data_IF_147459088209
#
_entry.id   IF_147459088209
#
_cell.length_a   1.000
_cell.length_b   1.000
_cell.length_c   1.000
_cell.angle_alpha   90.00
_cell.angle_beta   90.00
_cell.angle_gamma   90.00
#
_symmetry.space_group_name_H-M   'P 1'
#
loop_
_entity.id
_entity.type
_entity.pdbx_description
1 polymer ?
#
# COMPACT_ATOMS: atom_id res chain seq x y z
N UNK A 1 13.38 -4.88 -17.13
CA UNK A 1 13.19 -3.49 -16.48
C UNK A 1 12.55 -3.21 -18.05
N UNK A 2 11.08 -3.13 -17.49
CA UNK A 2 10.10 -2.72 -18.86
C UNK A 2 10.56 -1.17 -18.91
N UNK A 3 10.71 -0.94 -20.62
CA UNK A 3 10.50 0.46 -20.87
C UNK A 3 8.77 0.85 -20.77
N UNK A 4 8.41 1.66 -19.78
CA UNK A 4 7.31 1.98 -20.07
C UNK A 4 7.38 3.14 -21.28
N UNK A 5 6.09 3.14 -22.41
CA UNK A 5 5.77 4.39 -22.97
C UNK A 5 5.88 5.56 -22.26
N UNK A 6 6.45 6.94 -22.46
CA UNK A 6 6.90 8.13 -21.76
C UNK A 6 5.90 9.08 -21.75
N UNK A 7 4.56 8.84 -22.10
CA UNK A 7 3.41 9.73 -21.55
C UNK A 7 2.61 9.13 -20.65
N UNK A 8 2.74 9.59 -19.60
CA UNK A 8 1.78 9.29 -18.22
C UNK A 8 1.12 10.76 -18.13
N UNK A 9 -0.41 10.70 -18.35
CA UNK A 9 -1.06 11.85 -17.91
C UNK A 9 -1.31 12.24 -16.84
N UNK A 10 -1.80 13.04 -15.97
CA UNK A 10 -1.98 13.56 -14.82
C UNK A 10 -4.01 13.95 -15.45
N UNK A 11 -4.49 12.86 -14.30
CA UNK A 11 -5.86 13.05 -14.61
C UNK A 11 -6.60 13.07 -12.95
N UNK A 12 -6.82 14.50 -13.02
CA UNK A 12 -7.35 15.38 -11.78
C UNK A 12 -9.24 14.39 -11.75
N UNK A 13 -9.31 13.52 -10.86
CA UNK A 13 -10.49 12.94 -10.64
C UNK A 13 -11.24 13.62 -9.35
N UNK A 14 -12.37 14.73 -9.62
CA UNK A 14 -13.06 14.90 -8.38
C UNK A 14 -13.37 13.97 -7.47
N UNK A 15 -13.21 14.47 -6.19
CA UNK A 15 -13.31 13.58 -4.62
C UNK A 15 -13.87 14.73 -4.12
N UNK A 16 -15.30 14.15 -3.34
CA UNK A 16 -15.69 14.66 -2.29
C UNK A 16 -15.54 13.82 -0.41
N UNK A 17 -15.35 15.36 0.34
CA UNK A 17 -15.28 15.04 1.40
C UNK A 17 -16.08 13.63 2.26
N UNK A 18 -15.91 12.59 2.22
CA UNK A 18 -16.75 11.39 3.00
C UNK A 18 -16.84 12.19 4.80
N UNK A 19 -17.57 12.60 5.10
CA UNK A 19 -18.03 13.16 6.61
C UNK A 19 -18.68 11.18 7.02
N UNK A 20 -17.63 10.53 7.07
CA UNK A 20 -17.75 9.27 7.72
C UNK A 20 -17.63 8.83 8.93
N UNK A 21 -18.93 9.49 10.37
CA UNK A 21 -18.23 9.12 11.81
C UNK A 21 -18.77 7.63 12.14
N UNK A 22 -18.20 6.65 11.38
CA UNK A 22 -18.01 4.88 11.62
C UNK A 22 -18.28 4.37 12.84
N UNK A 23 -17.54 5.01 13.60
CA UNK A 23 -17.57 4.42 15.11
C UNK A 23 -17.18 5.64 16.33
N UNK A 24 -17.65 5.30 17.51
CA UNK A 24 -18.00 6.13 18.52
C UNK A 24 -16.68 6.12 19.40
N UNK A 25 -15.40 5.30 18.85
CA UNK A 25 -13.99 5.46 18.98
C UNK A 25 -13.38 6.23 18.16
N UNK A 26 -13.73 6.64 16.89
CA UNK A 26 -13.30 7.97 16.32
C UNK A 26 -13.77 8.82 16.56
N UNK A 27 -15.37 9.23 17.40
CA UNK A 27 -15.67 10.38 17.75
C UNK A 27 -14.84 10.93 19.04
N UNK A 28 -14.67 9.44 20.02
CA UNK A 28 -13.59 9.95 21.48
C UNK A 28 -11.87 10.29 20.80
N UNK A 29 -11.90 9.76 19.76
CA UNK A 29 -9.88 9.81 19.24
C UNK A 29 -9.94 11.44 19.03
N UNK A 30 -11.06 11.97 18.47
CA UNK A 30 -10.77 13.21 17.34
C UNK A 30 -11.18 13.95 18.23
N UNK A 31 -12.20 14.05 19.53
CA UNK A 31 -11.82 15.49 20.60
C UNK A 31 -10.64 15.89 21.02
N UNK A 32 -9.88 15.37 21.44
CA UNK A 32 -8.00 15.53 21.70
C UNK A 32 -6.96 16.05 21.32
N UNK A 33 -6.97 16.09 19.94
CA UNK A 33 -5.45 15.97 19.01
C UNK A 33 -5.52 17.25 18.34
N UNK A 34 -4.68 18.31 17.92
CA UNK A 34 -4.55 19.15 16.99
C UNK A 34 -4.40 18.24 15.78
N UNK A 35 -3.27 17.27 15.61
CA UNK A 35 -2.85 16.47 14.19
C UNK A 35 -4.28 15.99 13.81
N UNK A 36 -5.29 15.57 14.29
CA UNK A 36 -6.67 14.56 13.63
C UNK A 36 -7.52 15.44 12.97
N UNK A 37 -7.30 17.21 13.23
CA UNK A 37 -8.72 17.88 12.54
C UNK A 37 -8.54 18.17 11.11
N UNK A 38 -7.28 17.66 10.57
CA UNK A 38 -6.95 17.82 8.88
C UNK A 38 -6.78 16.42 8.27
N UNK A 39 -7.40 14.72 9.45
CA UNK A 39 -7.42 13.77 8.78
C UNK A 39 -8.77 14.08 7.55
N UNK A 40 -8.46 13.85 6.21
CA UNK A 40 -9.45 14.11 5.14
C UNK A 40 -10.01 12.47 4.88
N UNK A 41 -11.27 12.20 4.35
CA UNK A 41 -11.76 10.45 4.08
C UNK A 41 -12.06 11.43 2.56
N UNK A 42 -11.98 10.77 1.41
CA UNK A 42 -12.49 10.94 0.29
C UNK A 42 -13.35 10.03 -0.52
N UNK A 43 -13.93 10.27 -1.14
CA UNK A 43 -14.97 8.95 -2.32
C UNK A 43 -14.79 9.70 -3.41
N UNK A 44 -14.53 8.94 -4.40
CA UNK A 44 -14.75 8.91 -5.78
C UNK A 44 -16.47 9.38 -5.88
N UNK A 45 -16.17 10.74 -6.86
CA UNK A 45 -17.47 11.04 -7.00
C UNK A 45 -18.49 10.23 -8.05
N UNK A 46 -17.48 10.14 -9.34
CA UNK A 46 -18.30 9.09 -10.54
C UNK A 46 -17.18 7.85 -10.41
N UNK A 47 -17.98 7.03 -11.06
CA UNK A 47 -17.55 5.48 -11.63
C UNK A 47 -16.31 5.68 -12.49
N UNK A 48 -15.71 4.96 -12.29
CA UNK A 48 -14.32 5.74 -12.99
C UNK A 48 -14.57 5.00 -14.48
N UNK A 49 -14.05 4.90 -15.72
CA UNK A 49 -14.36 4.22 -16.79
C UNK A 49 -13.77 2.86 -16.86
N UNK A 50 -14.07 1.68 -18.01
CA UNK A 50 -13.82 0.31 -17.37
C UNK A 50 -12.78 0.20 -18.12
N UNK A 51 -11.25 1.07 -17.84
CA UNK A 51 -10.29 1.37 -18.54
C UNK A 51 -9.38 1.25 -17.64
N UNK A 52 -7.85 0.28 -16.92
CA UNK A 52 -7.69 0.13 -16.12
C UNK A 52 -6.24 1.80 -15.81
N UNK A 53 -6.00 1.99 -15.14
CA UNK A 53 -5.10 3.37 -14.96
C UNK A 53 -3.91 3.37 -15.54
N UNK A 54 -3.43 2.13 -15.19
CA UNK A 54 -1.86 1.74 -15.17
C UNK A 54 -1.30 1.40 -16.80
N UNK A 55 -2.81 0.61 -17.33
CA UNK A 55 -1.78 -0.06 -18.28
C UNK A 55 -2.87 0.16 -19.69
N UNK A 56 -3.93 1.14 -19.81
CA UNK A 56 -4.37 1.33 -20.81
C UNK A 56 -5.66 0.43 -21.09
N UNK A 57 -6.20 -0.58 -20.57
CA UNK A 57 -6.52 -2.10 -20.94
C UNK A 57 -7.67 -1.88 -20.21
N UNK A 58 -9.10 -2.64 -21.23
CA UNK A 58 -10.05 -2.88 -20.88
C UNK A 58 -9.51 -3.30 -19.00
N UNK A 59 -10.67 -3.03 -18.50
CA UNK A 59 -10.64 -3.70 -17.07
C UNK A 59 -11.81 -4.95 -17.02
N UNK A 60 -10.74 -6.14 -16.45
CA UNK A 60 -12.23 -7.13 -16.09
C UNK A 60 -12.78 -7.88 -14.86
N UNK A 61 -12.23 -6.48 -13.94
CA UNK A 61 -12.88 -6.36 -12.41
C UNK A 61 -12.44 -5.12 -11.96
N UNK A 62 -13.49 -5.10 -10.79
CA UNK A 62 -13.30 -3.68 -10.26
C UNK A 62 -13.15 -3.92 -8.53
N UNK A 63 -11.62 -3.36 -8.54
CA UNK A 63 -11.32 -3.61 -6.95
C UNK A 63 -11.88 -2.37 -5.72
N UNK A 64 -12.87 -2.77 -4.91
CA UNK A 64 -13.10 -1.52 -4.02
C UNK A 64 -11.76 -1.92 -3.23
N UNK A 65 -11.20 -0.03 -3.01
CA UNK A 65 -9.41 -0.29 -2.12
C UNK A 65 -9.60 1.21 -1.89
N UNK A 66 -8.81 1.10 -0.49
CA UNK A 66 -9.14 2.18 0.60
C UNK A 66 -7.43 2.50 0.28
N UNK A 67 -7.38 4.00 -0.21
CA UNK A 67 -5.61 4.12 -0.70
C UNK A 67 -5.38 5.64 0.44
N UNK A 68 -4.79 5.03 1.34
CA UNK A 68 -4.15 5.88 2.55
C UNK A 68 -3.07 6.59 2.19
N UNK A 69 -3.21 8.25 2.59
CA UNK A 69 -2.15 9.05 2.45
C UNK A 69 -1.31 9.54 3.57
N UNK A 70 -0.24 10.10 3.73
CA UNK A 70 0.55 10.40 5.15
C UNK A 70 1.21 11.18 4.76
N UNK A 71 1.17 12.18 5.69
CA UNK A 71 2.08 13.29 5.73
C UNK A 71 3.74 12.50 6.06
N UNK A 72 4.94 13.02 5.31
CA UNK A 72 6.19 12.92 4.92
C UNK A 72 6.79 14.22 4.93
N UNK A 73 8.19 14.52 4.65
CA UNK A 73 8.88 16.00 4.78
C UNK A 73 8.54 16.42 3.79
N UNK A 74 8.15 15.46 2.33
CA UNK A 74 7.96 16.29 1.28
C UNK A 74 6.41 16.37 0.91
N UNK A 75 5.91 16.75 1.94
CA UNK A 75 4.62 16.51 1.80
C UNK A 75 3.25 15.70 1.70
N UNK A 76 1.91 15.52 1.24
CA UNK A 76 1.18 14.46 1.88
C UNK A 76 1.36 13.11 0.22
N UNK A 77 1.52 12.24 0.85
CA UNK A 77 2.15 11.29 -0.08
C UNK A 77 1.41 9.60 0.05
N UNK A 78 1.19 9.03 -0.86
CA UNK A 78 0.71 7.86 -1.18
C UNK A 78 1.47 7.00 -0.03
N UNK A 79 0.88 6.38 0.50
CA UNK A 79 1.60 5.02 1.53
C UNK A 79 1.74 4.39 0.45
N UNK A 80 3.62 3.71 0.25
CA UNK A 80 3.77 3.16 -0.57
C UNK A 80 4.71 2.18 -0.37
N UNK A 81 5.13 1.26 -1.30
CA UNK A 81 6.92 0.97 -0.48
C UNK A 81 7.74 1.50 -0.28
N UNK A 82 7.81 2.53 -1.08
CA UNK A 82 8.89 3.29 -0.88
C UNK A 82 8.82 4.19 0.28
N UNK A 83 7.81 4.82 0.99
CA UNK A 83 7.44 5.97 1.69
C UNK A 83 7.93 4.53 3.22
N UNK A 84 7.11 3.67 2.89
CA UNK A 84 7.27 2.49 4.38
C UNK A 84 9.39 2.50 4.54
N UNK A 85 9.53 2.19 2.80
CA UNK A 85 11.37 1.37 2.84
C UNK A 85 11.71 3.00 3.34
N UNK A 86 11.57 4.22 2.84
CA UNK A 86 12.36 5.49 3.46
C UNK A 86 12.39 5.53 4.92
N UNK A 87 11.00 5.39 5.92
CA UNK A 87 10.50 5.36 7.03
C UNK A 87 11.45 4.46 7.74
N UNK A 88 11.38 3.18 7.46
CA UNK A 88 12.34 2.10 8.02
C UNK A 88 14.00 2.67 7.96
N UNK A 89 14.38 2.91 7.08
CA UNK A 89 15.96 3.61 6.86
C UNK A 89 15.94 5.06 7.77
N UNK A 90 14.85 5.50 7.93
CA UNK A 90 15.34 6.64 8.63
C UNK A 90 15.38 6.19 10.50
N UNK A 91 14.42 5.19 10.47
CA UNK A 91 14.16 4.76 11.96
C UNK A 91 15.09 3.66 12.65
N UNK A 92 15.72 2.53 11.79
CA UNK A 92 16.78 1.92 11.96
C UNK A 92 17.63 2.70 12.92
N UNK A 93 18.16 4.29 12.29
CA UNK A 93 19.33 5.03 13.05
C UNK A 93 18.97 5.62 14.26
N UNK A 94 17.25 5.96 14.68
CA UNK A 94 16.72 6.66 15.49
C UNK A 94 16.14 6.14 16.66
N UNK A 95 16.01 4.30 16.82
CA UNK A 95 15.93 3.51 18.08
C UNK A 95 14.14 3.34 18.50
N UNK A 96 13.14 4.46 17.02
CA UNK A 96 12.25 4.56 17.30
C UNK A 96 11.14 4.27 15.94
N UNK A 97 10.55 3.73 16.58
CA UNK A 97 9.46 3.57 14.70
C UNK A 97 8.79 5.11 14.89
N UNK A 98 9.02 5.07 13.85
CA UNK A 98 8.40 6.93 13.15
C UNK A 98 7.46 6.85 12.14
N UNK A 99 6.27 6.27 12.38
CA UNK A 99 5.20 5.67 11.41
C UNK A 99 4.49 7.09 11.05
N UNK A 100 4.62 7.96 9.77
CA UNK A 100 4.59 8.92 9.49
C UNK A 100 2.73 9.11 9.99
N UNK A 101 2.53 10.09 10.07
CA UNK A 101 0.90 10.13 10.67
C UNK A 101 0.23 10.11 9.22
N UNK A 102 -1.25 9.20 9.23
CA UNK A 102 -1.88 9.22 8.54
C UNK A 102 -2.52 10.89 7.80
N UNK A 103 -2.68 11.07 6.96
CA UNK A 103 -3.23 12.53 6.29
C UNK A 103 -4.75 12.14 6.11
N UNK A 104 -5.01 11.10 5.66
CA UNK A 104 -6.46 11.12 4.72
C UNK A 104 -6.17 9.70 3.99
N UNK A 105 -7.49 9.01 3.43
CA UNK A 105 -7.93 7.95 2.50
C UNK A 105 -8.73 8.31 1.59
N UNK A 106 -8.50 7.83 0.82
CA UNK A 106 -9.64 7.64 -0.71
C UNK A 106 -10.27 6.61 -1.02
N UNK A 107 -11.33 6.24 -0.84
CA UNK A 107 -12.27 4.97 -0.88
C UNK A 107 -12.69 5.48 -2.75
N UNK A 108 -12.45 3.96 -2.95
CA UNK A 108 -13.07 4.61 -4.52
C UNK A 108 -13.19 2.77 -4.77
N UNK A 109 -13.99 2.42 -6.21
CA UNK A 109 -13.81 1.47 -7.08
C UNK A 109 -12.83 1.79 -7.88
N UNK A 110 -11.65 0.46 -8.03
CA UNK A 110 -10.48 1.15 -9.69
C UNK A 110 -10.77 -0.19 -10.15
N UNK A 111 -10.57 0.23 -11.55
CA UNK A 111 -10.90 -0.74 -12.76
C UNK A 111 -9.48 -1.68 -12.82
N UNK A 112 -9.52 -2.47 -12.99
CA UNK A 112 -8.57 -3.59 -12.95
C UNK A 112 -8.25 -4.57 -14.19
N UNK A 113 -7.18 -4.59 -15.30
CA UNK A 113 -6.77 -5.30 -16.42
C UNK A 113 -6.73 -6.39 -15.73
N UNK A 114 -6.16 -7.61 -16.82
CA UNK A 114 -5.68 -8.87 -16.41
C UNK A 114 -4.25 -9.29 -16.12
N UNK A 115 -3.78 -7.99 -16.66
CA UNK A 115 -2.33 -7.88 -16.17
C UNK A 115 -2.56 -7.52 -14.56
N UNK A 116 -2.95 -6.57 -14.21
CA UNK A 116 -3.07 -5.96 -12.56
C UNK A 116 -2.93 -6.96 -11.96
N UNK A 117 -4.30 -7.98 -12.42
CA UNK A 117 -4.79 -9.26 -11.47
C UNK A 117 -3.54 -10.11 -11.42
N UNK A 118 -3.19 -10.45 -12.60
CA UNK A 118 -2.30 -11.77 -12.63
C UNK A 118 -0.87 -11.43 -11.42
N UNK A 119 -0.50 -9.90 -12.05
CA UNK A 119 0.55 -9.03 -11.09
C UNK A 119 0.36 -9.69 -8.92
N UNK A 120 -0.42 -9.00 -9.41
CA UNK A 120 -1.19 -8.90 -7.61
C UNK A 120 -1.04 -10.46 -7.33
N UNK A 121 -1.88 -11.14 -8.29
CA UNK A 121 -1.94 -12.38 -7.68
C UNK A 121 -0.47 -13.42 -7.78
N UNK A 122 0.43 -12.99 -8.05
CA UNK A 122 1.33 -13.45 -7.94
C UNK A 122 2.66 -13.07 -6.64
N UNK A 123 2.26 -11.29 -6.44
CA UNK A 123 2.72 -11.08 -5.80
C UNK A 123 2.26 -11.29 -4.50
N UNK A 124 0.88 -11.74 -4.10
CA UNK A 124 0.52 -12.14 -2.58
C UNK A 124 0.72 -13.47 -2.41
N UNK A 125 0.80 -14.53 -3.88
CA UNK A 125 1.61 -15.90 -3.62
C UNK A 125 2.99 -15.95 -3.12
N UNK A 126 3.57 -15.24 -3.81
CA UNK A 126 4.96 -14.88 -3.46
C UNK A 126 5.36 -14.50 -1.63
N UNK A 127 4.09 -13.59 -1.22
CA UNK A 127 4.14 -13.16 -0.04
C UNK A 127 3.66 -14.61 1.00
N UNK A 128 2.43 -15.03 0.46
CA UNK A 128 2.36 -16.64 0.95
C UNK A 128 3.31 -17.48 1.39
N UNK A 129 3.99 -17.85 0.35
CA UNK A 129 5.04 -18.26 0.37
C UNK A 129 6.53 -18.64 1.40
N UNK A 130 6.37 -16.80 1.69
CA UNK A 130 7.96 -16.58 2.31
C UNK A 130 7.26 -16.50 3.91
N UNK A 131 5.85 -16.57 4.13
CA UNK A 131 5.53 -16.84 5.53
C UNK A 131 5.25 -18.54 5.29
N UNK A 132 4.91 -19.11 4.72
CA UNK A 132 4.88 -20.77 5.13
C UNK A 132 6.05 -21.21 5.38
N UNK A 133 7.01 -20.53 4.72
CA UNK A 133 7.98 -21.40 4.54
C UNK A 133 9.23 -21.19 6.40
N UNK A 134 8.70 -20.21 6.88
CA UNK A 134 9.45 -19.90 8.49
C UNK A 134 8.48 -20.55 9.13
N UNK A 135 7.06 -20.44 9.11
CA UNK A 135 6.16 -21.11 9.63
C UNK A 135 7.01 -22.48 10.73
N UNK A 136 7.77 -23.16 10.21
CA UNK A 136 7.71 -24.78 10.26
C UNK A 136 9.32 -24.44 11.19
N UNK A 137 9.89 -23.53 10.95
CA UNK A 137 11.07 -23.24 11.39
C UNK A 137 11.14 -22.93 12.88
N UNK A 138 10.18 -22.24 13.53
CA UNK A 138 9.51 -22.13 15.08
C UNK A 138 9.26 -23.20 15.78
N UNK A 139 8.50 -24.39 15.21
CA UNK A 139 8.22 -24.94 16.19
C UNK A 139 9.12 -26.30 15.91
N UNK A 140 10.25 -26.41 14.64
CA UNK A 140 11.49 -27.07 15.20
C UNK A 140 12.69 -26.56 15.94
N UNK A 141 13.11 -25.50 15.87
CA UNK A 141 13.79 -24.36 17.09
C UNK A 141 13.07 -25.08 18.36
N UNK A 142 12.06 -24.97 18.84
CA UNK A 142 11.29 -25.67 20.00
C UNK A 142 11.49 -26.70 20.47
N UNK A 143 11.02 -27.55 19.29
CA UNK A 143 11.45 -29.00 19.50
C UNK A 143 12.69 -29.29 19.69
N UNK A 144 13.99 -28.55 18.71
CA UNK A 144 14.83 -29.16 19.31
C UNK A 144 15.90 -28.16 20.77
N UNK A 145 14.65 -27.33 21.63
CA UNK A 145 15.13 -27.16 22.52
C UNK A 145 14.45 -27.76 23.69
N UNK A 146 13.49 -27.99 23.31
CA UNK A 146 12.85 -29.12 24.31
C UNK A 146 13.40 -30.69 24.23
N UNK A 147 14.37 -30.69 23.19
CA UNK A 147 14.85 -31.66 23.49
C UNK A 147 16.54 -32.03 24.04
N UNK A 148 16.58 -30.93 24.22
CA UNK A 148 17.86 -30.58 24.64
C UNK A 148 19.26 -30.76 23.61
N UNK A 149 19.04 -30.42 22.45
CA UNK A 149 19.95 -31.09 21.80
C UNK A 149 20.47 -29.47 21.84
N UNK A 150 22.52 -30.32 22.70
CA UNK A 150 23.35 -28.77 23.21
C UNK A 150 23.92 -28.45 21.86
N UNK A 151 23.85 -28.95 20.39
CA UNK A 151 24.74 -28.35 19.72
C UNK A 151 23.59 -27.67 18.41
N UNK A 152 23.04 -26.60 18.63
CA UNK A 152 21.99 -25.96 17.81
C UNK A 152 22.73 -25.63 16.47
N UNK A 153 23.01 -25.78 15.47
CA UNK A 153 23.62 -25.32 14.34
C UNK A 153 24.04 -24.31 14.07
N UNK A 154 24.52 -23.09 13.89
CA UNK A 154 24.64 -21.78 13.92
C UNK A 154 24.05 -21.36 12.93
N UNK A 155 24.03 -21.49 11.82
CA UNK A 155 23.38 -21.31 10.84
C UNK A 155 21.72 -21.45 10.77
N UNK A 156 21.05 -22.69 11.93
CA UNK A 156 19.81 -22.58 11.93
C UNK A 156 19.40 -21.08 12.65
N UNK A 157 20.21 -20.40 13.77
CA UNK A 157 19.89 -19.70 14.31
C UNK A 157 20.17 -18.15 13.44
N UNK A 158 20.91 -17.94 12.87
CA UNK A 158 20.63 -17.10 11.86
C UNK A 158 19.97 -17.14 10.65
N UNK A 159 19.81 -18.27 10.35
CA UNK A 159 18.14 -18.67 9.19
C UNK A 159 17.29 -18.40 9.82
N UNK A 160 16.97 -18.21 10.71
CA UNK A 160 15.76 -18.13 12.09
C UNK A 160 15.73 -16.64 11.97
N UNK A 161 16.67 -16.17 13.15
CA UNK A 161 16.85 -15.09 13.31
C UNK A 161 18.22 -14.41 13.05
N UNK A 162 18.43 -13.36 12.16
CA UNK A 162 18.10 -12.21 11.93
C UNK A 162 16.96 -12.73 10.51
N UNK A 163 17.38 -13.86 10.29
CA UNK A 163 16.74 -14.21 8.23
C UNK A 163 15.66 -14.41 8.22
N UNK A 164 14.80 -15.08 8.38
CA UNK A 164 13.25 -15.42 8.38
C UNK A 164 12.88 -14.12 9.36
N UNK A 165 13.20 -14.14 10.48
CA UNK A 165 12.62 -13.20 11.73
C UNK A 165 13.27 -12.43 11.94
N UNK A 166 13.35 -11.11 11.50
CA UNK A 166 12.61 -10.25 11.18
C UNK A 166 12.83 -9.84 9.88
N UNK A 167 13.62 -10.31 8.80
CA UNK A 167 13.90 -9.81 7.46
C UNK A 167 12.84 -10.50 6.61
N UNK A 168 12.66 -11.75 6.60
CA UNK A 168 11.84 -12.45 5.63
C UNK A 168 10.33 -11.98 6.06
N UNK A 169 10.06 -11.70 6.73
CA UNK A 169 8.69 -10.92 7.19
C UNK A 169 8.40 -9.20 6.43
N UNK A 170 9.57 -9.06 6.96
CA UNK A 170 9.35 -7.64 6.26
C UNK A 170 9.30 -7.25 5.12
N UNK A 171 9.87 -8.46 4.22
CA UNK A 171 9.97 -8.60 2.60
C UNK A 171 8.71 -9.06 2.09
N UNK A 172 8.00 -9.94 2.78
CA UNK A 172 6.55 -10.35 2.99
C UNK A 172 5.52 -9.20 2.86
N UNK A 173 5.87 -8.15 4.06
CA UNK A 173 5.11 -6.84 4.20
C UNK A 173 4.91 -6.34 3.10
N UNK A 174 6.45 -5.71 2.32
CA UNK A 174 6.70 -5.29 1.54
C UNK A 174 5.94 -5.86 0.18
N UNK A 175 6.12 -7.19 -0.16
CA UNK A 175 5.80 -7.39 -1.36
C UNK A 175 4.42 -7.36 -1.64
N UNK A 176 3.55 -7.46 0.14
CA UNK A 176 2.05 -7.45 0.21
C UNK A 176 1.55 -5.91 -0.08
N UNK A 177 2.27 -4.90 0.26
CA UNK A 177 2.26 -3.69 0.26
C UNK A 177 2.44 -3.49 -1.61
N UNK A 178 3.38 -3.92 -1.95
CA UNK A 178 3.74 -3.42 -3.50
C UNK A 178 2.34 -4.70 -4.31
N UNK A 179 1.47 -5.56 -3.57
CA UNK A 179 0.69 -6.11 -4.18
C UNK A 179 -0.94 -5.47 -4.63
N UNK A 180 -0.69 -4.22 -3.12
CA UNK A 180 -1.90 -3.84 -2.86
C UNK A 180 -1.80 -2.31 -3.70
N UNK A 181 -0.47 -1.76 -4.17
CA UNK A 181 -0.03 -0.66 -4.64
C UNK A 181 -0.21 -0.45 -6.24
N UNK A 182 -1.46 -0.79 -6.89
CA UNK A 182 -1.40 -0.84 -8.34
C UNK A 182 -2.22 0.41 -9.15
N UNK A 183 -2.07 1.82 -8.37
CA UNK A 183 -2.52 3.19 -8.46
C UNK A 183 -1.45 3.69 -8.09
N UNK A 184 -1.09 4.85 -9.09
CA UNK A 184 0.33 5.89 -8.51
C UNK A 184 -0.67 7.42 -7.90
N UNK A 185 -0.53 7.89 -7.27
CA UNK A 185 -1.29 9.33 -6.84
C UNK A 185 0.01 9.92 -6.67
N UNK A 186 -0.53 11.72 -7.44
CA UNK A 186 0.88 12.49 -7.31
C UNK A 186 0.87 12.98 -5.98
N UNK A 187 1.58 13.61 -5.21
CA UNK A 187 1.44 14.85 -4.05
C UNK A 187 0.06 15.16 -4.28
N UNK A 188 -0.39 15.34 -3.07
CA UNK A 188 -1.91 16.11 -2.92
C UNK A 188 -1.49 17.60 -2.75
N UNK A 189 -2.16 18.37 -3.96
CA UNK A 189 -1.90 20.15 -3.46
C UNK A 189 -3.16 20.67 -3.16
N UNK A 190 -4.44 20.02 -3.59
CA UNK A 190 -5.57 20.47 -3.13
C UNK A 190 -6.54 19.35 -2.88
N UNK A 191 -7.08 19.65 -1.81
CA UNK A 191 -8.23 18.81 -1.18
C UNK A 191 -9.69 18.51 -1.96
N UNK A 192 -9.94 18.84 -3.24
CA UNK A 192 -10.71 18.55 -3.66
C UNK A 192 -10.64 17.93 -4.98
N UNK A 193 -9.24 17.70 -5.18
CA UNK A 193 -9.04 17.66 -6.28
C UNK A 193 -8.36 16.57 -6.64
N UNK A 194 -7.95 15.13 -6.82
CA UNK A 194 -6.78 14.32 -6.78
C UNK A 194 -6.03 14.40 -7.88
N UNK A 195 -4.64 14.30 -8.34
CA UNK A 195 -4.30 13.68 -8.86
C UNK A 195 -3.47 12.55 -9.55
N UNK A 196 -3.94 11.74 -10.39
CA UNK A 196 -3.82 9.86 -10.70
C UNK A 196 -2.77 10.30 -12.01
N UNK A 197 -1.56 9.40 -11.63
CA UNK A 197 -0.72 9.20 -12.92
C UNK A 197 -1.43 8.19 -13.68
N UNK A 198 -1.85 8.00 -14.68
CA UNK A 198 -2.81 7.60 -15.27
C UNK A 198 -2.01 7.34 -16.86
N UNK A 199 -2.38 5.97 -17.68
CA UNK A 199 -2.10 5.87 -19.03
C UNK A 199 -3.33 6.68 -19.73
N UNK A 200 -2.79 7.32 -20.67
CA UNK A 200 -3.45 8.57 -21.80
C UNK A 200 -4.55 7.76 -22.40
N UNK A 201 -4.96 6.34 -22.84
CA UNK A 201 -6.44 5.74 -22.96
C UNK A 201 -7.35 5.80 -21.49
N UNK A 202 -6.70 6.18 -20.88
CA UNK A 202 -7.88 6.15 -19.36
C UNK A 202 -7.82 7.40 -19.19
N UNK A 203 -7.10 8.27 -19.67
CA UNK A 203 -7.03 9.68 -19.66
C UNK A 203 -8.21 10.46 -20.48
N UNK A 204 -8.21 10.35 -21.74
CA UNK A 204 -9.20 10.24 -22.58
C UNK A 204 -10.51 9.63 -22.48
N UNK A 205 -10.36 8.42 -21.86
CA UNK A 205 -11.79 8.05 -21.41
C UNK A 205 -12.82 8.56 -20.28
N UNK A 206 -11.69 8.89 -19.18
CA UNK A 206 -11.74 10.25 -18.02
C UNK A 206 -12.64 11.45 -19.12
N UNK A 207 -11.92 12.08 -20.07
CA UNK A 207 -12.48 13.40 -20.28
C UNK A 207 -13.41 12.86 -21.46
N UNK A 208 -13.74 11.76 -22.06
CA UNK A 208 -15.33 11.51 -22.99
C UNK A 208 -16.47 11.29 -21.84
N UNK A 209 -16.17 10.80 -20.32
CA UNK A 209 -16.88 11.00 -19.53
C UNK A 209 -17.71 12.46 -18.46
N UNK A 210 -16.57 13.05 -19.25
CA UNK A 210 -16.60 14.43 -18.56
C UNK A 210 -17.60 15.41 -19.40
N UNK A 211 -17.47 15.32 -20.55
CA UNK A 211 -17.97 16.16 -21.84
C UNK A 211 -19.32 15.93 -22.23
#
# INVERSE_FOLDING_TARGET
>A
MAHYPAERADVAVPAQPRYGMETVSDMLRMSNSREWRDLFSLELQQPLPNVCSEHGRPAVDRWKTVVTFRRTSRGIEQQGVGVTLRGFGADIFKLGINIPPVAGDLHGEWPVCAKCVRRTTLLRWVARVLIVIGLPLLPALLIALQLGVDRIHPAWVVAFFPGWFPVGLFIAMLVYQAAAQFIRFAPIVDPDKITIRAHPDFATAVAEQRG
#
